data_IF_495263665607
#
_entry.id   IF_495263665607
#
_cell.length_a   1.000
_cell.length_b   1.000
_cell.length_c   1.000
_cell.angle_alpha   90.00
_cell.angle_beta   90.00
_cell.angle_gamma   90.00
#
_symmetry.space_group_name_H-M   'P 1'
#
loop_
_entity.id
_entity.type
_entity.pdbx_description
1 polymer ?
#
# COMPACT_ATOMS: atom_id res chain seq x y z
N UNK A 1 15.61 45.25 8.69
CA UNK A 1 14.49 45.20 7.76
C UNK A 1 14.56 43.49 6.78
N UNK A 2 14.10 42.41 7.33
CA UNK A 2 14.84 40.71 7.16
C UNK A 2 13.73 40.49 5.64
N UNK A 3 14.37 39.93 4.64
CA UNK A 3 13.95 39.77 3.83
C UNK A 3 12.64 38.75 3.79
N UNK A 4 11.36 38.67 2.89
CA UNK A 4 10.18 38.26 3.31
C UNK A 4 10.84 37.21 1.89
N UNK A 5 10.97 35.80 2.73
CA UNK A 5 11.01 34.94 1.90
C UNK A 5 9.32 34.25 1.69
N UNK A 6 9.53 34.47 -0.14
CA UNK A 6 7.94 33.87 -0.63
C UNK A 6 7.99 32.31 -0.43
N UNK A 7 7.21 31.69 -0.27
CA UNK A 7 6.89 30.23 -0.58
C UNK A 7 6.12 30.14 -1.68
N UNK A 8 7.65 28.71 -2.62
CA UNK A 8 7.37 28.28 -3.42
C UNK A 8 6.05 28.09 -4.09
N UNK A 9 5.58 28.75 -5.64
CA UNK A 9 4.39 28.24 -5.89
C UNK A 9 4.26 26.83 -6.59
N UNK A 10 3.97 26.03 -5.94
CA UNK A 10 3.52 24.34 -6.17
C UNK A 10 1.86 24.60 -7.48
N UNK A 11 2.62 24.07 -8.46
CA UNK A 11 1.73 23.75 -9.62
C UNK A 11 1.10 22.28 -9.27
N UNK A 12 -0.51 22.50 -9.83
CA UNK A 12 -1.18 21.22 -10.08
C UNK A 12 -1.70 20.19 -9.55
N UNK A 13 -2.08 20.63 -7.56
CA UNK A 13 -2.55 19.30 -7.11
C UNK A 13 -2.57 19.86 -5.58
N UNK A 14 -4.06 19.67 -5.11
CA UNK A 14 -4.13 20.52 -4.06
C UNK A 14 -3.61 19.07 -3.53
N UNK A 15 -2.35 19.37 -2.92
CA UNK A 15 -1.76 17.75 -1.73
C UNK A 15 -2.28 18.65 -0.18
N UNK A 16 -3.33 18.19 0.24
CA UNK A 16 -3.67 18.33 1.51
C UNK A 16 -3.25 17.53 2.57
N UNK A 17 -2.32 18.22 3.91
CA UNK A 17 -1.41 17.89 4.51
C UNK A 17 -2.61 18.14 5.32
N UNK A 18 -2.53 16.43 6.37
CA UNK A 18 -3.37 16.57 7.63
C UNK A 18 -2.35 15.78 8.73
N UNK A 19 -2.85 16.63 9.94
CA UNK A 19 -1.96 15.73 10.90
C UNK A 19 -2.90 14.32 11.38
N UNK A 20 -2.33 13.39 11.88
CA UNK A 20 -3.85 12.28 12.68
C UNK A 20 -3.03 11.27 12.94
N UNK A 21 -3.64 10.04 13.36
CA UNK A 21 -3.04 8.75 13.48
C UNK A 21 -3.53 8.19 12.42
N UNK A 22 -2.59 6.80 11.80
CA UNK A 22 -2.68 6.12 10.77
C UNK A 22 -2.79 4.37 11.53
N UNK A 23 -3.85 4.38 12.19
CA UNK A 23 -3.83 2.87 12.40
C UNK A 23 -3.70 1.63 11.20
N UNK A 24 -2.59 1.23 11.15
CA UNK A 24 -2.94 -0.15 10.29
C UNK A 24 -2.81 -1.17 10.87
N UNK A 25 -3.70 -2.00 10.14
CA UNK A 25 -4.18 -3.57 10.29
C UNK A 25 -4.05 -4.41 9.06
N UNK A 26 -3.70 -5.54 9.84
CA UNK A 26 -3.64 -6.58 8.92
C UNK A 26 -5.04 -7.23 9.20
N UNK A 27 -5.58 -7.42 7.83
CA UNK A 27 -6.91 -7.94 7.43
C UNK A 27 -6.51 -9.38 6.90
N UNK A 28 -7.11 -10.44 6.70
CA UNK A 28 -7.01 -12.05 6.20
C UNK A 28 -8.25 -11.63 4.62
N UNK A 29 -7.41 -11.44 3.84
CA UNK A 29 -8.19 -11.71 2.49
C UNK A 29 -8.12 -13.15 1.70
N UNK A 30 -8.67 -13.24 0.55
CA UNK A 30 -9.06 -14.21 -0.25
C UNK A 30 -7.43 -14.89 -0.72
N UNK A 31 -6.60 -13.67 -0.82
CA UNK A 31 -5.13 -14.63 -1.43
C UNK A 31 -3.74 -13.66 -0.19
N UNK A 32 -4.17 -13.90 0.80
CA UNK A 32 -3.07 -14.43 1.84
C UNK A 32 -3.99 -12.70 3.27
N UNK A 33 -2.92 -12.64 4.24
CA UNK A 33 -3.14 -11.42 4.62
C UNK A 33 -2.27 -10.51 4.10
N UNK A 34 -3.52 -8.99 4.77
CA UNK A 34 -2.99 -7.76 3.70
C UNK A 34 -3.27 -6.63 4.82
N UNK A 35 -2.53 -5.78 4.24
CA UNK A 35 -2.61 -3.95 5.45
C UNK A 35 -3.67 -3.46 4.78
N UNK A 36 -4.33 -2.61 5.67
CA UNK A 36 -5.42 -1.60 5.35
C UNK A 36 -4.94 -0.23 6.70
N UNK A 37 -5.14 0.68 6.21
CA UNK A 37 -4.84 1.75 7.30
C UNK A 37 -5.98 2.44 7.27
N UNK A 38 -6.38 3.11 8.89
CA UNK A 38 -7.50 3.94 9.10
C UNK A 38 -6.97 5.28 9.52
N UNK A 39 -6.95 6.32 8.33
CA UNK A 39 -6.66 7.31 8.75
C UNK A 39 -7.50 8.43 9.42
N UNK A 40 -7.33 8.58 10.92
CA UNK A 40 -7.96 9.51 11.51
C UNK A 40 -7.35 10.54 11.70
N UNK A 41 -7.92 11.94 11.63
CA UNK A 41 -8.13 13.49 11.52
C UNK A 41 -8.52 14.23 12.36
N UNK A 42 -8.73 15.59 12.30
CA UNK A 42 -9.05 16.15 12.52
C UNK A 42 -10.42 16.87 12.16
N UNK A 43 -10.44 16.47 10.36
CA UNK A 43 -11.07 16.32 9.19
C UNK A 43 -12.19 15.43 9.44
N UNK A 44 -11.85 14.17 9.43
CA UNK A 44 -12.85 12.62 9.29
C UNK A 44 -11.46 11.73 9.69
N UNK A 45 -12.79 10.39 8.98
CA UNK A 45 -11.77 9.18 8.91
C UNK A 45 -12.14 8.79 7.90
N UNK A 46 -11.11 8.33 7.04
CA UNK A 46 -10.35 7.83 5.64
C UNK A 46 -9.64 6.55 5.86
N UNK A 47 -10.26 5.69 5.07
CA UNK A 47 -9.51 4.43 4.25
C UNK A 47 -8.46 4.90 3.76
N UNK A 48 -7.37 3.97 4.32
CA UNK A 48 -6.12 4.28 3.05
C UNK A 48 -6.00 2.45 3.50
N UNK A 49 -5.96 2.47 1.65
CA UNK A 49 -5.70 1.23 1.04
C UNK A 49 -4.44 1.22 -0.11
N UNK A 50 -3.43 1.56 0.60
CA UNK A 50 -2.46 1.93 -0.45
C UNK A 50 -0.96 0.91 -0.03
N UNK A 51 -0.50 0.31 -1.52
CA UNK A 51 0.40 -0.82 -1.46
C UNK A 51 1.65 -0.26 -0.42
N UNK A 52 1.78 0.91 0.20
CA UNK A 52 2.76 1.17 0.83
C UNK A 52 3.00 1.34 2.15
N UNK A 53 1.44 0.75 2.54
CA UNK A 53 0.56 0.23 3.48
C UNK A 53 1.78 -1.26 4.51
N UNK A 54 1.73 -2.13 2.91
CA UNK A 54 2.02 -3.59 3.45
C UNK A 54 3.21 -3.61 4.03
N UNK A 55 4.34 -2.72 4.00
CA UNK A 55 5.75 -2.35 4.21
C UNK A 55 5.52 -2.34 5.66
N UNK A 56 4.47 -1.18 6.30
CA UNK A 56 3.96 -1.48 7.82
C UNK A 56 3.77 -2.82 8.92
N UNK A 57 4.41 -2.36 9.87
CA UNK A 57 3.80 -3.28 11.04
C UNK A 57 2.55 -2.92 11.70
N UNK A 58 1.35 -3.94 11.86
CA UNK A 58 0.59 -3.02 12.24
C UNK A 58 0.15 -2.84 13.33
N UNK A 59 -0.33 -1.56 13.76
CA UNK A 59 -0.61 -0.26 14.88
C UNK A 59 -0.86 0.92 14.80
N UNK A 60 -0.24 1.98 15.53
CA UNK A 60 -1.10 2.92 15.55
C UNK A 60 0.25 4.12 15.26
N UNK A 61 0.07 5.10 14.27
CA UNK A 61 1.20 5.81 13.63
C UNK A 61 0.87 7.00 13.57
N UNK A 62 1.22 7.74 14.82
CA UNK A 62 1.01 8.99 14.88
C UNK A 62 1.85 9.80 13.09
N UNK A 63 1.41 11.09 12.86
CA UNK A 63 2.29 11.97 12.18
C UNK A 63 1.47 13.03 11.44
N UNK A 64 1.96 13.43 10.06
CA UNK A 64 1.88 14.08 9.18
C UNK A 64 1.90 13.63 7.79
N UNK A 65 0.48 13.33 7.40
CA UNK A 65 -0.07 12.54 6.07
C UNK A 65 -0.35 13.58 5.27
N UNK A 66 0.35 13.45 4.09
CA UNK A 66 0.32 14.38 2.60
C UNK A 66 -0.75 13.10 2.00
N UNK A 67 -1.75 13.83 1.60
CA UNK A 67 -2.86 13.41 0.75
C UNK A 67 -2.93 14.02 -0.55
N UNK A 68 -2.66 12.72 -1.73
CA UNK A 68 -2.80 13.70 -2.99
C UNK A 68 -4.56 13.56 -3.46
N UNK A 69 -5.24 13.06 -2.83
CA UNK A 69 -7.14 12.69 -3.24
C UNK A 69 -7.41 11.73 -2.04
N UNK A 70 -8.81 12.70 -2.09
CA UNK A 70 -9.68 12.05 -0.78
C UNK A 70 -11.30 11.88 -2.20
N UNK A 71 -11.47 10.54 -2.49
CA UNK A 71 -12.32 9.88 -2.90
C UNK A 71 -13.07 8.97 -2.44
N UNK A 72 -14.77 9.23 -3.19
CA UNK A 72 -15.60 7.78 -2.58
C UNK A 72 -15.01 6.78 -3.31
N UNK A 73 -15.24 5.37 -2.74
CA UNK A 73 -14.56 4.04 -3.45
C UNK A 73 -15.95 3.04 -3.62
N UNK A 74 -16.32 2.75 -4.10
CA UNK A 74 -18.20 2.30 -4.43
C UNK A 74 -17.71 0.57 -5.17
N UNK A 75 -18.05 -0.47 -4.14
CA UNK A 75 -17.84 -1.51 -4.58
C UNK A 75 -19.27 -2.50 -4.29
N UNK A 76 -19.56 -3.14 -5.25
CA UNK A 76 -20.45 -4.56 -5.02
C UNK A 76 -19.95 -5.66 -4.84
N UNK A 77 -20.32 -6.31 -3.91
CA UNK A 77 -20.33 -7.81 -3.27
C UNK A 77 -21.46 -8.22 -2.71
N UNK A 78 -21.95 -9.60 -3.19
CA UNK A 78 -23.06 -10.34 -3.17
C UNK A 78 -24.04 -9.43 -2.82
N UNK A 79 -24.47 -9.14 -3.83
CA UNK A 79 -25.58 -7.81 -4.42
C UNK A 79 -25.98 -6.78 -3.28
N UNK A 80 -24.50 -6.33 -2.63
CA UNK A 80 -24.19 -4.87 -1.58
C UNK A 80 -23.76 -4.09 -2.13
N UNK A 81 -23.70 -2.82 -2.12
CA UNK A 81 -22.89 -1.57 -2.92
C UNK A 81 -22.21 -1.16 -0.95
N UNK A 82 -21.40 -1.03 -1.33
CA UNK A 82 -20.47 -0.54 -0.10
C UNK A 82 -20.03 0.77 -0.95
N UNK A 83 -20.07 1.98 -0.02
CA UNK A 83 -19.35 2.85 -0.50
C UNK A 83 -17.87 3.15 0.71
N UNK A 84 -17.09 3.61 0.65
CA UNK A 84 -15.61 4.27 1.60
C UNK A 84 -15.48 5.15 0.97
N UNK A 85 -15.29 5.89 2.00
CA UNK A 85 -14.28 7.21 2.07
C UNK A 85 -12.64 6.61 1.77
N UNK A 86 -12.25 6.98 0.53
CA UNK A 86 -10.55 6.58 1.01
C UNK A 86 -9.82 6.93 0.58
N UNK A 87 -8.44 7.85 1.36
CA UNK A 87 -7.17 8.57 0.83
C UNK A 87 -6.19 8.17 0.27
N UNK A 88 -5.98 8.58 -0.58
CA UNK A 88 -4.63 7.89 -1.18
C UNK A 88 -3.46 9.38 -0.59
N UNK A 89 -3.02 8.57 -0.04
CA UNK A 89 -1.50 8.99 0.26
C UNK A 89 -0.38 9.68 -0.59
N UNK A 90 -0.02 10.48 -0.75
CA UNK A 90 1.43 11.16 -1.42
C UNK A 90 2.25 10.85 -0.66
N UNK A 91 2.67 10.87 0.51
CA UNK A 91 3.67 10.81 1.27
C UNK A 91 3.26 10.41 3.16
N UNK A 92 4.00 9.86 4.01
CA UNK A 92 3.67 10.36 5.13
C UNK A 92 4.69 10.38 6.14
N UNK A 93 4.80 11.75 6.72
CA UNK A 93 5.42 12.09 8.11
C UNK A 93 5.76 11.35 8.94
N UNK A 94 5.84 10.00 9.73
CA UNK A 94 5.89 9.69 10.56
C UNK A 94 6.50 9.89 11.90
N UNK A 95 5.97 10.22 13.17
CA UNK A 95 7.08 10.85 14.07
C UNK A 95 7.34 9.51 15.05
N UNK A 96 6.93 8.03 14.66
CA UNK A 96 7.51 7.50 15.44
C UNK A 96 7.95 5.72 14.42
N UNK A 97 8.78 5.41 14.55
CA UNK A 97 9.04 4.26 14.12
C UNK A 97 8.80 2.96 14.31
N UNK A 98 8.13 3.02 15.45
CA UNK A 98 7.66 1.80 15.94
C UNK A 98 5.88 2.45 16.50
N UNK A 99 5.12 1.03 16.03
CA UNK A 99 3.74 0.91 15.80
C UNK A 99 3.19 1.07 17.61
N UNK A 100 2.48 1.96 18.50
CA UNK A 100 1.64 2.13 19.38
C UNK A 100 0.63 0.82 19.19
N UNK A 101 0.82 0.29 20.49
CA UNK A 101 -0.60 -0.99 20.98
C UNK A 101 -1.59 -0.40 21.22
N UNK A 102 -2.21 0.84 20.78
CA UNK A 102 -3.57 1.36 21.06
C UNK A 102 -4.42 1.50 20.28
N UNK A 103 -4.74 -0.17 20.04
CA UNK A 103 -6.07 -0.21 19.15
C UNK A 103 -7.17 -0.96 19.40
N UNK A 104 -7.97 -0.21 20.01
CA UNK A 104 -9.02 -0.51 20.78
C UNK A 104 -10.50 -0.83 19.67
N UNK A 105 -10.39 -1.02 18.09
CA UNK A 105 -11.49 -1.40 17.40
C UNK A 105 -11.42 -2.79 16.84
N UNK A 106 -12.54 -3.50 16.53
CA UNK A 106 -12.60 -4.90 16.87
C UNK A 106 -12.51 -5.08 15.21
N UNK A 107 -11.80 -6.57 14.96
CA UNK A 107 -11.61 -6.60 13.69
C UNK A 107 -12.87 -6.74 12.98
N UNK A 108 -13.14 -6.13 12.13
CA UNK A 108 -14.14 -6.10 10.99
C UNK A 108 -14.33 -6.88 9.58
N UNK A 109 -14.41 -8.14 9.85
CA UNK A 109 -14.14 -9.37 8.91
C UNK A 109 -15.40 -9.51 7.84
N UNK A 110 -15.09 -8.82 6.81
CA UNK A 110 -15.33 -9.42 5.52
C UNK A 110 -14.87 -8.76 4.29
N UNK A 111 -14.08 -7.92 4.25
CA UNK A 111 -13.47 -6.86 3.52
C UNK A 111 -12.69 -7.78 2.04
N UNK A 112 -13.20 -7.04 1.44
CA UNK A 112 -12.21 -7.47 -0.33
C UNK A 112 -10.78 -7.04 -0.28
N UNK A 113 -10.46 -8.49 -0.25
CA UNK A 113 -8.33 -7.73 -0.42
C UNK A 113 -8.28 -6.54 -1.34
N UNK A 114 -7.65 -5.25 -1.34
CA UNK A 114 -7.14 -4.62 -2.25
C UNK A 114 -6.34 -5.34 -3.91
N UNK A 115 -6.11 -6.23 -4.25
CA UNK A 115 -5.73 -6.56 -4.65
C UNK A 115 -6.43 -7.55 -5.92
N UNK A 116 -7.58 -8.24 -4.86
CA UNK A 116 -8.72 -8.45 -6.10
C UNK A 116 -9.92 -7.15 -7.15
N UNK A 117 -9.36 -6.01 -6.09
CA UNK A 117 -10.11 -5.09 -6.30
C UNK A 117 -9.51 -4.31 -7.96
N UNK A 118 -8.36 -4.31 -7.79
CA UNK A 118 -7.12 -4.07 -8.92
C UNK A 118 -7.23 -4.70 -9.76
N UNK A 119 -7.34 -5.83 -9.91
CA UNK A 119 -7.32 -6.83 -10.88
C UNK A 119 -8.98 -6.80 -11.86
N UNK A 120 -9.82 -6.66 -10.71
CA UNK A 120 -11.25 -6.23 -11.60
C UNK A 120 -11.62 -5.08 -11.84
N UNK A 121 -10.62 -4.22 -11.81
CA UNK A 121 -10.18 -2.62 -11.58
C UNK A 121 -9.75 -2.64 -13.78
N UNK A 122 -8.92 -3.45 -13.66
CA UNK A 122 -8.09 -3.49 -14.78
C UNK A 122 -8.27 -4.48 -15.66
N UNK A 123 -9.40 -5.34 -15.71
CA UNK A 123 -10.40 -5.72 -16.65
C UNK A 123 -11.26 -5.34 -16.94
N UNK A 124 -11.99 -4.69 -16.07
CA UNK A 124 -13.25 -3.62 -16.50
C UNK A 124 -12.87 -2.80 -17.58
N UNK A 125 -11.83 -2.22 -18.34
CA UNK A 125 -11.22 -1.49 -18.83
C UNK A 125 -11.43 -1.71 -20.60
N UNK A 126 -11.62 -3.21 -20.43
CA UNK A 126 -11.53 -3.71 -21.98
C UNK A 126 -12.72 -4.93 -21.78
N UNK A 127 -13.83 -4.63 -22.29
CA UNK A 127 -14.95 -5.31 -22.91
C UNK A 127 -16.16 -5.12 -21.95
N UNK A 128 -16.99 -4.56 -22.16
CA UNK A 128 -18.20 -5.12 -22.02
C UNK A 128 -18.59 -5.55 -23.23
N UNK A 129 -18.68 -7.48 -23.17
CA UNK A 129 -19.10 -7.69 -23.51
C UNK A 129 -19.62 -9.05 -23.56
N UNK A 130 -20.73 -9.73 -22.47
CA UNK A 130 -20.88 -11.30 -22.52
C UNK A 130 -19.85 -12.67 -22.90
N UNK A 131 -20.26 -13.50 -22.01
CA UNK A 131 -20.30 -14.79 -21.89
C UNK A 131 -19.23 -15.98 -21.70
N UNK A 132 -19.32 -17.02 -21.15
CA UNK A 132 -18.78 -17.81 -20.21
C UNK A 132 -18.56 -19.07 -21.50
N UNK A 133 -17.57 -19.93 -20.44
CA UNK A 133 -16.15 -20.62 -21.15
C UNK A 133 -16.18 -21.50 -22.23
N UNK A 134 -14.97 -21.87 -22.74
CA UNK A 134 -14.25 -23.33 -21.93
C UNK A 134 -13.01 -23.27 -22.44
N UNK A 135 -12.68 -23.95 -21.23
CA UNK A 135 -11.43 -24.95 -20.87
C UNK A 135 -10.30 -25.03 -22.25
N UNK A 136 -9.39 -24.59 -21.65
CA UNK A 136 -7.71 -25.55 -21.86
C UNK A 136 -6.60 -25.23 -20.71
N UNK A 137 -5.46 -25.91 -20.92
CA UNK A 137 -4.95 -26.33 -20.07
C UNK A 137 -4.12 -25.77 -19.64
N UNK A 138 -3.45 -25.83 -18.24
CA UNK A 138 -2.27 -25.01 -17.49
C UNK A 138 -1.47 -26.38 -17.19
N UNK A 139 -0.44 -26.16 -18.11
CA UNK A 139 0.29 -26.24 -17.45
C UNK A 139 0.80 -26.48 -16.23
N UNK A 140 1.24 -27.32 -15.48
CA UNK A 140 1.63 -27.45 -14.30
C UNK A 140 2.98 -27.34 -13.83
N UNK A 141 3.63 -26.39 -12.56
CA UNK A 141 5.04 -25.84 -12.15
C UNK A 141 6.00 -25.81 -12.37
N UNK A 142 5.91 -24.36 -12.50
CA UNK A 142 7.19 -23.96 -12.60
C UNK A 142 7.00 -22.83 -10.65
N UNK A 143 7.49 -23.70 -9.79
CA UNK A 143 8.08 -22.51 -8.59
C UNK A 143 8.80 -22.24 -9.07
N UNK A 144 8.36 -20.79 -9.56
CA UNK A 144 9.22 -20.22 -9.57
C UNK A 144 10.38 -19.62 -8.77
N UNK A 145 11.65 -19.81 -8.57
CA UNK A 145 12.56 -19.05 -8.21
C UNK A 145 13.12 -17.90 -9.12
N UNK A 146 11.96 -16.85 -8.83
CA UNK A 146 12.32 -15.84 -9.38
C UNK A 146 13.36 -15.16 -9.13
N UNK A 147 14.63 -14.86 -9.89
CA UNK A 147 15.57 -14.32 -9.86
C UNK A 147 15.61 -12.95 -8.99
N UNK A 148 16.25 -12.47 -8.32
CA UNK A 148 16.45 -11.43 -7.82
C UNK A 148 16.40 -10.06 -8.56
N UNK A 149 16.98 -10.10 -9.99
CA UNK A 149 16.74 -9.17 -11.30
C UNK A 149 15.22 -8.62 -12.06
N UNK A 150 14.60 -10.33 -11.94
CA UNK A 150 13.38 -10.31 -12.43
C UNK A 150 12.43 -9.34 -11.39
N UNK A 151 12.38 -9.86 -10.03
CA UNK A 151 11.61 -9.32 -9.09
C UNK A 151 11.36 -8.04 -8.82
N UNK A 152 12.99 -7.34 -8.80
CA UNK A 152 13.54 -6.21 -8.17
C UNK A 152 13.81 -5.13 -9.27
N UNK A 153 14.43 -6.10 -10.75
CA UNK A 153 15.22 -5.06 -11.75
C UNK A 153 16.45 -5.39 -11.08
N UNK A 154 17.45 -4.82 -11.88
CA UNK A 154 18.96 -5.46 -11.69
C UNK A 154 19.42 -4.25 -10.68
N UNK A 155 18.93 -3.46 -10.71
CA UNK A 155 19.63 -1.96 -10.10
C UNK A 155 19.43 -2.10 -8.62
N UNK A 156 18.27 -2.45 -7.89
CA UNK A 156 17.51 -3.15 -6.56
C UNK A 156 18.36 -4.53 -6.28
N UNK A 157 18.47 -5.25 -7.55
CA UNK A 157 19.11 -6.71 -7.07
C UNK A 157 20.39 -6.37 -6.80
N UNK A 158 21.51 -5.56 -7.36
CA UNK A 158 22.36 -5.35 -6.93
C UNK A 158 22.49 -4.40 -5.83
N UNK A 159 21.87 -3.53 -5.41
CA UNK A 159 21.80 -2.98 -4.08
C UNK A 159 21.31 -3.93 -2.82
N UNK A 160 20.80 -4.84 -2.96
CA UNK A 160 20.44 -5.65 -1.90
C UNK A 160 22.10 -6.98 -2.22
N UNK A 161 22.28 -7.36 -2.64
CA UNK A 161 23.75 -7.80 -2.91
C UNK A 161 24.79 -7.58 -2.29
N UNK A 162 24.99 -5.89 -2.34
CA UNK A 162 25.78 -5.29 -1.93
C UNK A 162 25.46 -4.35 -0.11
N UNK A 163 24.14 -4.60 0.00
CA UNK A 163 23.62 -4.68 1.39
C UNK A 163 23.43 -3.05 1.60
N UNK A 164 22.81 -2.72 0.38
CA UNK A 164 22.32 -1.33 0.48
C UNK A 164 21.03 -0.71 1.02
N UNK A 165 20.34 0.53 1.27
CA UNK A 165 19.40 0.74 2.18
C UNK A 165 18.39 0.59 0.40
N UNK A 166 17.45 -0.15 0.54
CA UNK A 166 16.92 -0.62 -0.29
C UNK A 166 14.87 0.26 -0.47
N UNK A 167 14.70 1.46 -1.41
CA UNK A 167 12.95 1.36 -1.52
C UNK A 167 12.28 1.11 -2.77
N UNK A 168 11.31 0.17 -1.56
CA UNK A 168 10.30 -0.80 -2.90
C UNK A 168 9.68 0.47 -3.76
N UNK A 169 9.68 0.34 -5.01
CA UNK A 169 8.64 1.18 -5.93
C UNK A 169 7.04 1.03 -5.66
N UNK A 170 6.42 1.58 -5.43
CA UNK A 170 5.11 2.14 -5.03
C UNK A 170 3.94 1.55 -6.28
N UNK A 171 4.50 2.16 -7.53
CA UNK A 171 4.02 2.25 -8.49
C UNK A 171 3.20 0.71 -9.08
N UNK A 172 4.26 -0.26 -8.78
CA UNK A 172 4.13 -1.90 -9.23
C UNK A 172 3.18 -2.39 -9.04
N UNK A 173 2.46 -3.44 -9.28
CA UNK A 173 1.11 -4.12 -8.79
C UNK A 173 1.95 -4.25 -7.40
N UNK A 174 0.31 -4.95 -6.53
CA UNK A 174 0.05 -4.94 -5.30
C UNK A 174 1.09 -6.61 -5.10
N UNK A 175 0.40 -7.83 -6.01
CA UNK A 175 0.99 -8.56 -5.73
C UNK A 175 2.47 -9.01 -5.65
N UNK A 176 3.18 -8.33 -6.74
CA UNK A 176 4.35 -7.91 -6.77
C UNK A 176 4.97 -6.75 -5.64
N UNK A 177 4.64 -6.04 -5.33
CA UNK A 177 4.62 -5.33 -3.94
C UNK A 177 4.84 -6.19 -3.09
N UNK A 178 4.15 -6.69 -2.45
CA UNK A 178 4.23 -8.01 -1.66
C UNK A 178 5.34 -8.76 -1.27
N UNK A 179 5.46 -9.70 -2.74
CA UNK A 179 6.72 -11.10 -2.86
C UNK A 179 8.18 -10.09 -2.78
N UNK A 180 8.03 -8.63 -2.93
CA UNK A 180 9.42 -7.80 -2.94
C UNK A 180 9.41 -7.40 -1.41
N UNK A 181 8.72 -7.19 -0.81
CA UNK A 181 8.70 -7.25 0.55
C UNK A 181 8.74 -8.21 1.49
N UNK A 182 8.36 -9.39 1.10
CA UNK A 182 8.70 -10.64 1.46
C UNK A 182 9.88 -11.35 1.43
N UNK A 183 10.89 -11.14 0.34
CA UNK A 183 11.90 -11.27 -0.34
C UNK A 183 12.74 -10.40 0.46
N UNK A 184 12.43 -9.26 0.61
CA UNK A 184 13.63 -8.33 1.70
C UNK A 184 13.61 -8.80 3.06
N UNK A 185 12.53 -9.22 3.69
CA UNK A 185 12.04 -9.74 5.03
C UNK A 185 12.88 -10.72 5.11
N UNK A 186 12.72 -12.13 4.02
CA UNK A 186 13.95 -13.08 4.00
C UNK A 186 15.39 -12.51 3.74
N UNK A 187 15.39 -11.83 3.33
CA UNK A 187 17.16 -11.25 3.07
C UNK A 187 17.78 -10.52 4.35
N UNK A 188 17.09 -10.82 5.77
CA UNK A 188 17.15 -9.56 6.78
C UNK A 188 17.23 -8.49 6.41
N UNK A 189 16.37 -7.92 5.73
CA UNK A 189 16.21 -7.08 5.87
C UNK A 189 14.80 -6.14 6.80
N UNK A 190 15.36 -5.25 7.42
CA UNK A 190 14.03 -4.60 8.13
C UNK A 190 13.61 -3.52 7.98
N UNK A 191 12.37 -3.04 7.93
CA UNK A 191 11.65 -1.61 7.62
C UNK A 191 11.80 -0.71 8.49
N UNK A 192 11.81 0.39 7.77
CA UNK A 192 12.24 1.60 8.39
C UNK A 192 10.64 2.62 8.34
N UNK A 193 9.90 2.76 9.05
CA UNK A 193 8.66 3.61 9.17
C UNK A 193 8.98 4.63 8.92
N UNK A 194 10.06 5.81 9.50
CA UNK A 194 10.21 7.35 8.92
C UNK A 194 11.01 7.41 8.12
N UNK A 195 11.40 6.69 7.39
CA UNK A 195 12.18 7.23 6.11
C UNK A 195 11.57 6.12 4.99
N UNK A 196 10.78 5.08 5.64
CA UNK A 196 10.25 4.38 3.95
C UNK A 196 11.35 3.77 4.11
N UNK A 197 11.88 3.07 4.21
CA UNK A 197 13.42 2.41 3.56
C UNK A 197 13.89 0.92 4.61
N UNK A 198 14.18 -0.16 3.68
CA UNK A 198 14.69 -1.03 4.23
C UNK A 198 16.29 -1.25 4.79
N UNK A 199 16.36 -1.56 5.48
CA UNK A 199 18.39 -1.77 5.87
C UNK A 199 18.39 -3.31 6.21
N UNK A 200 19.76 -3.38 5.91
CA UNK A 200 19.99 -4.85 6.00
C UNK A 200 20.78 -4.83 7.89
N UNK A 201 19.99 -5.83 8.46
CA UNK A 201 20.37 -6.18 10.05
C UNK A 201 21.39 -7.20 10.31
#
# INVERSE_FOLDING_TARGET
>A
MPASVRPASLSGGIVISLSGTLDVRTIKGSNGPFQVGELTTSVGEFKVKDKVLEQFEPGAYTGTFLIDKIYPHSYVWYGKVTVEIRARLADAQLDNDEPFSETNQPASSAEPDPADEERTADTTALARTHETPPTSPQPAGESGELYLPDLFGTELADAMVAGEPVKLDPTVDRGVFRQQRDQLRAFGYAFQASTQTWLKT
#
